data_IF_909700294905
#
_entry.id   IF_909700294905
#
_cell.length_a   1.000
_cell.length_b   1.000
_cell.length_c   1.000
_cell.angle_alpha   90.00
_cell.angle_beta   90.00
_cell.angle_gamma   90.00
#
_symmetry.space_group_name_H-M   'P 1'
#
loop_
_entity.id
_entity.type
_entity.pdbx_description
1 polymer ?
#
# COMPACT_ATOMS: atom_id res chain seq x y z
N UNK A 1 6.49 -24.03 -29.62
CA UNK A 1 6.22 -22.93 -30.03
C UNK A 1 4.91 -22.86 -29.74
N UNK A 2 5.11 -22.18 -28.03
CA UNK A 2 3.14 -22.08 -27.25
C UNK A 2 2.69 -21.20 -28.45
N UNK A 3 1.34 -21.47 -28.18
CA UNK A 3 0.05 -21.11 -28.98
C UNK A 3 0.30 -19.81 -28.10
N UNK A 4 0.54 -18.46 -28.83
CA UNK A 4 0.04 -17.29 -28.12
C UNK A 4 -1.20 -17.26 -28.40
N UNK A 5 -2.39 -17.67 -27.28
CA UNK A 5 -3.52 -17.53 -27.52
C UNK A 5 -4.21 -15.78 -27.03
N UNK A 6 -4.72 -15.43 -28.03
CA UNK A 6 -5.36 -14.30 -27.63
C UNK A 6 -6.48 -14.52 -26.76
N UNK A 7 -6.51 -13.71 -25.61
CA UNK A 7 -7.44 -13.92 -24.79
C UNK A 7 -8.34 -12.27 -24.62
N UNK A 8 -9.54 -12.33 -24.85
CA UNK A 8 -10.53 -11.24 -25.00
C UNK A 8 -11.09 -11.26 -23.24
N UNK A 9 -10.93 -10.36 -22.63
CA UNK A 9 -11.60 -10.32 -21.36
C UNK A 9 -12.77 -9.10 -21.86
N UNK A 10 -13.63 -8.72 -20.70
CA UNK A 10 -14.91 -7.79 -20.28
C UNK A 10 -14.35 -7.11 -19.20
N UNK A 11 -14.88 -6.15 -18.73
CA UNK A 11 -15.21 -5.28 -17.34
C UNK A 11 -16.89 -5.52 -17.65
N UNK A 12 -17.48 -5.54 -16.73
CA UNK A 12 -18.90 -5.40 -16.73
C UNK A 12 -19.03 -4.41 -15.41
N UNK A 13 -20.27 -4.15 -15.32
CA UNK A 13 -20.79 -3.43 -14.15
C UNK A 13 -21.33 -4.73 -13.60
N UNK A 14 -22.10 -4.69 -12.51
CA UNK A 14 -22.98 -5.88 -11.58
C UNK A 14 -23.94 -6.30 -12.60
N UNK A 15 -24.62 -5.27 -13.71
CA UNK A 15 -25.92 -5.46 -14.17
C UNK A 15 -25.48 -6.10 -15.12
N UNK A 16 -24.10 -6.36 -16.10
CA UNK A 16 -23.99 -7.10 -16.80
C UNK A 16 -23.59 -5.88 -18.29
N UNK A 17 -23.43 -4.97 -17.91
CA UNK A 17 -23.49 -3.69 -19.27
C UNK A 17 -21.38 -3.76 -19.46
N UNK A 18 -21.14 -4.15 -20.42
CA UNK A 18 -19.59 -3.95 -20.39
C UNK A 18 -19.54 -2.24 -20.96
N UNK A 19 -18.40 -2.10 -19.76
CA UNK A 19 -17.61 -0.88 -19.44
C UNK A 19 -16.05 -0.61 -20.56
N UNK A 20 -15.83 -2.09 -20.81
CA UNK A 20 -14.16 -1.77 -21.73
C UNK A 20 -14.38 -3.54 -21.85
N UNK A 21 -13.21 -3.54 -22.92
CA UNK A 21 -13.08 -5.01 -23.54
C UNK A 21 -11.64 -4.92 -23.96
N UNK A 22 -11.02 -5.45 -24.19
CA UNK A 22 -9.14 -5.69 -24.33
C UNK A 22 -9.45 -7.02 -24.64
N UNK A 23 -8.69 -7.28 -25.93
CA UNK A 23 -7.86 -8.65 -26.33
C UNK A 23 -6.50 -8.55 -26.90
N UNK A 24 -5.82 -9.00 -25.87
CA UNK A 24 -4.19 -9.75 -26.42
C UNK A 24 -3.89 -10.70 -25.52
N UNK A 25 -2.44 -11.35 -26.59
CA UNK A 25 -2.11 -12.04 -26.54
C UNK A 25 -1.98 -12.14 -24.56
N UNK A 26 -2.25 -13.46 -23.86
CA UNK A 26 -2.17 -14.30 -22.37
C UNK A 26 -2.66 -12.95 -21.56
N UNK A 27 -3.74 -12.40 -21.91
CA UNK A 27 -4.45 -11.24 -21.39
C UNK A 27 -5.44 -11.84 -20.13
N UNK A 28 -4.79 -10.87 -19.35
CA UNK A 28 -5.15 -10.98 -17.41
C UNK A 28 -6.02 -9.85 -17.45
N UNK A 29 -7.19 -9.83 -16.61
CA UNK A 29 -8.14 -8.87 -15.35
C UNK A 29 -7.28 -7.85 -15.54
N UNK A 30 -5.79 -7.51 -14.68
CA UNK A 30 -4.78 -6.66 -14.61
C UNK A 30 -4.86 -5.55 -15.68
N UNK A 31 -4.60 -6.58 -16.63
CA UNK A 31 -3.65 -5.80 -17.98
C UNK A 31 -4.99 -5.15 -18.35
N UNK A 32 -6.50 -5.43 -18.40
CA UNK A 32 -7.84 -5.28 -18.84
C UNK A 32 -7.95 -4.00 -18.49
N UNK A 33 -7.40 -4.22 -16.51
CA UNK A 33 -7.85 -2.66 -15.95
C UNK A 33 -7.18 -1.66 -16.43
N UNK A 34 -5.35 -2.02 -16.39
CA UNK A 34 -4.90 -0.95 -17.01
C UNK A 34 -4.62 -0.36 -18.03
N UNK A 35 -5.15 -1.45 -19.10
CA UNK A 35 -5.53 -0.47 -20.73
C UNK A 35 -6.59 -0.24 -19.98
N UNK A 36 -7.59 0.15 -19.89
CA UNK A 36 -8.79 0.77 -19.66
C UNK A 36 -8.84 2.33 -19.19
N UNK A 37 -7.39 1.79 -17.96
CA UNK A 37 -7.34 3.31 -17.13
C UNK A 37 -6.50 4.01 -18.27
N UNK A 38 -5.52 3.39 -18.71
CA UNK A 38 -4.39 3.92 -20.03
C UNK A 38 -5.67 5.12 -21.20
N UNK A 39 -6.70 4.14 -21.10
CA UNK A 39 -7.47 4.51 -22.48
C UNK A 39 -8.92 6.02 -21.55
N UNK A 40 -8.50 6.09 -20.39
CA UNK A 40 -9.58 7.09 -20.11
C UNK A 40 -10.98 6.42 -19.82
N UNK A 41 -10.95 5.39 -19.71
CA UNK A 41 -12.14 4.54 -19.71
C UNK A 41 -12.63 4.89 -18.18
N UNK A 42 -14.58 4.92 -18.03
CA UNK A 42 -14.56 5.07 -16.90
C UNK A 42 -14.83 3.68 -16.47
N UNK A 43 -14.27 3.22 -15.32
CA UNK A 43 -14.46 2.28 -14.38
C UNK A 43 -15.83 2.29 -13.34
N UNK A 44 -16.52 3.29 -13.43
CA UNK A 44 -17.89 3.68 -12.28
C UNK A 44 -18.39 2.79 -12.21
N UNK A 45 -18.78 1.73 -11.08
CA UNK A 45 -19.83 0.81 -10.95
C UNK A 45 -19.00 -0.64 -11.78
N UNK A 46 -17.97 -0.86 -12.03
CA UNK A 46 -17.58 -2.02 -12.70
C UNK A 46 -17.38 -3.39 -11.17
N UNK A 47 -17.91 -4.42 -11.90
CA UNK A 47 -17.51 -5.55 -11.23
C UNK A 47 -16.04 -6.32 -11.24
N UNK A 48 -15.27 -5.91 -10.41
CA UNK A 48 -13.74 -6.18 -9.95
C UNK A 48 -14.06 -7.25 -9.14
N UNK A 49 -15.38 -7.87 -8.67
CA UNK A 49 -14.61 -8.75 -7.49
C UNK A 49 -14.33 -9.95 -7.80
N UNK A 50 -13.39 -10.24 -6.38
CA UNK A 50 -12.07 -11.14 -6.46
C UNK A 50 -10.96 -11.04 -7.42
N UNK A 51 -10.89 -10.17 -8.23
CA UNK A 51 -10.19 -9.59 -9.44
C UNK A 51 -8.90 -9.56 -8.97
N UNK A 52 -7.72 -10.12 -9.21
CA UNK A 52 -6.13 -10.18 -9.06
C UNK A 52 -5.80 -8.77 -9.85
N UNK A 53 -5.55 -7.93 -9.05
CA UNK A 53 -4.92 -6.37 -9.57
C UNK A 53 -3.65 -5.97 -8.88
N UNK A 54 -3.31 -7.01 -8.37
CA UNK A 54 -1.92 -6.67 -7.02
C UNK A 54 -0.80 -5.97 -8.06
N UNK A 55 -0.11 -4.50 -7.96
CA UNK A 55 0.71 -4.04 -8.65
C UNK A 55 -0.12 -3.65 -9.98
N UNK A 56 -1.17 -3.69 -9.80
CA UNK A 56 -1.87 -2.74 -11.07
C UNK A 56 -1.75 -1.07 -10.93
N UNK A 57 -1.14 -0.57 -11.98
CA UNK A 57 -1.69 0.96 -12.07
C UNK A 57 -3.01 1.32 -12.63
N UNK A 58 -3.64 2.15 -11.39
CA UNK A 58 -5.04 2.34 -11.12
C UNK A 58 -4.78 3.98 -10.88
N UNK A 59 -3.54 4.50 -11.41
CA UNK A 59 -3.49 6.09 -11.06
C UNK A 59 -4.89 6.62 -12.08
N UNK A 60 -5.75 8.18 -11.62
CA UNK A 60 -6.40 8.57 -12.39
C UNK A 60 -8.17 7.77 -12.78
N UNK A 61 -8.30 6.75 -11.95
CA UNK A 61 -8.77 5.85 -12.53
C UNK A 61 -10.16 6.53 -12.07
N UNK A 62 -11.34 6.41 -12.42
CA UNK A 62 -12.39 6.53 -11.57
C UNK A 62 -13.26 4.97 -11.50
N UNK A 63 -12.95 5.10 -10.12
CA UNK A 63 -13.89 3.74 -9.41
C UNK A 63 -15.08 3.87 -8.93
N UNK A 64 -16.23 4.93 -8.96
CA UNK A 64 -17.05 5.32 -8.25
C UNK A 64 -18.15 4.13 -8.35
N UNK A 65 -18.57 3.98 -7.33
CA UNK A 65 -19.63 2.30 -7.31
C UNK A 65 -18.83 1.33 -7.71
N UNK A 66 -17.44 1.15 -8.00
CA UNK A 66 -17.00 -0.41 -8.32
C UNK A 66 -17.20 -1.61 -7.61
N UNK A 67 -17.41 -2.58 -7.65
CA UNK A 67 -17.38 -3.27 -6.31
C UNK A 67 -15.98 -3.92 -6.31
N UNK A 68 -15.14 -4.04 -5.51
CA UNK A 68 -13.87 -4.50 -5.28
C UNK A 68 -13.89 -5.74 -4.13
N UNK A 69 -14.99 -6.36 -3.98
CA UNK A 69 -15.00 -6.89 -3.14
C UNK A 69 -14.41 -8.20 -3.01
N UNK A 70 -13.37 -8.42 -2.10
CA UNK A 70 -12.25 -9.56 -2.31
C UNK A 70 -11.33 -9.13 -3.56
N UNK A 71 -11.11 -8.54 -4.25
CA UNK A 71 -9.97 -8.10 -5.31
C UNK A 71 -8.47 -7.96 -4.31
N UNK A 72 -7.52 -8.69 -4.69
CA UNK A 72 -6.28 -8.35 -4.31
C UNK A 72 -5.99 -6.85 -4.78
N UNK A 73 -5.69 -5.99 -4.19
CA UNK A 73 -4.99 -4.67 -4.46
C UNK A 73 -3.58 -4.62 -4.49
N UNK A 74 -2.92 -5.19 -3.02
CA UNK A 74 -1.60 -5.56 -2.92
C UNK A 74 -0.21 -4.92 -4.04
N UNK A 75 -0.22 -3.95 -3.65
CA UNK A 75 1.06 -2.63 -4.04
C UNK A 75 0.16 -2.43 -5.29
N UNK A 76 -1.16 -1.75 -5.41
CA UNK A 76 -1.47 -1.31 -6.65
C UNK A 76 -1.54 0.41 -6.38
N UNK A 77 -1.34 0.80 -7.90
CA UNK A 77 -0.90 2.25 -7.65
C UNK A 77 -2.99 3.21 -7.89
N UNK A 78 -2.61 4.21 -6.58
CA UNK A 78 -3.90 4.37 -6.18
C UNK A 78 -4.05 6.04 -6.00
N UNK A 79 -2.75 6.63 -7.07
CA UNK A 79 -2.35 7.78 -6.93
C UNK A 79 -3.42 8.43 -7.72
N UNK A 80 -4.51 9.37 -7.33
CA UNK A 80 -5.07 10.66 -8.21
C UNK A 80 -6.67 9.85 -8.76
N UNK A 81 -6.49 8.58 -8.24
CA UNK A 81 -8.05 7.65 -8.56
C UNK A 81 -9.13 8.52 -8.08
N UNK A 82 -10.45 7.93 -8.71
CA UNK A 82 -11.22 9.19 -7.88
C UNK A 82 -12.40 8.04 -7.56
N UNK A 83 -12.95 8.35 -6.28
CA UNK A 83 -14.54 7.73 -5.64
C UNK A 83 -13.87 6.42 -5.41
N UNK A 84 -13.01 6.16 -5.12
CA UNK A 84 -12.17 5.19 -4.64
C UNK A 84 -13.15 4.02 -3.22
N UNK A 85 -14.10 2.78 -3.88
CA UNK A 85 -14.46 1.79 -2.44
C UNK A 85 -13.67 2.03 -1.42
N UNK A 86 -14.56 1.95 -0.03
CA UNK A 86 -14.15 1.66 0.92
C UNK A 86 -12.61 0.53 0.98
N UNK A 87 -11.72 0.75 1.38
CA UNK A 87 -10.83 -0.09 1.82
C UNK A 87 -10.06 0.03 3.34
N UNK A 88 -10.05 -1.01 4.08
CA UNK A 88 -9.35 -1.01 4.76
C UNK A 88 -8.16 -0.28 5.01
N UNK A 89 -7.76 0.23 6.61
CA UNK A 89 -6.52 0.51 6.36
C UNK A 89 -5.74 -1.03 6.87
N UNK A 90 -4.51 -1.52 6.99
CA UNK A 90 -3.51 -2.42 7.31
C UNK A 90 -3.23 -2.47 8.88
N UNK A 91 -3.44 -0.92 9.15
CA UNK A 91 -2.88 -1.09 10.85
C UNK A 91 -4.13 -0.10 11.45
N UNK A 92 -4.04 -0.91 12.42
CA UNK A 92 -5.10 -0.41 13.60
C UNK A 92 -5.59 1.14 13.41
N UNK A 93 -7.13 1.45 13.44
CA UNK A 93 -7.75 2.69 13.03
C UNK A 93 -7.79 3.56 14.42
N UNK A 94 -7.62 2.84 15.62
CA UNK A 94 -7.77 3.15 16.85
C UNK A 94 -6.63 2.44 18.09
N UNK A 95 -6.22 3.34 19.18
CA UNK A 95 -5.83 2.76 20.23
C UNK A 95 -4.06 2.95 19.96
N UNK A 96 -3.42 2.58 20.62
CA UNK A 96 -1.68 2.32 20.43
C UNK A 96 -1.57 1.12 20.34
N UNK A 97 -0.51 0.93 19.67
CA UNK A 97 -0.12 -0.46 18.74
C UNK A 97 1.48 -0.36 18.40
N UNK A 98 1.89 -1.74 18.35
CA UNK A 98 3.15 -2.22 17.67
C UNK A 98 3.28 -2.33 16.26
N UNK A 99 4.44 -1.49 15.98
CA UNK A 99 4.76 -1.46 14.43
C UNK A 99 6.17 -1.70 14.54
N UNK A 100 7.00 -2.51 13.34
CA UNK A 100 8.02 -2.72 12.95
C UNK A 100 8.71 -1.33 11.87
N UNK A 101 9.75 -1.23 11.99
CA UNK A 101 10.61 -0.76 10.77
C UNK A 101 12.32 -1.30 10.75
N UNK A 102 12.69 -1.28 9.35
CA UNK A 102 14.01 -1.71 9.34
C UNK A 102 14.73 -0.73 9.10
N UNK A 103 16.08 -0.36 9.55
CA UNK A 103 17.09 0.39 9.27
C UNK A 103 18.29 0.16 8.96
N UNK A 104 18.82 -0.22 8.17
CA UNK A 104 20.38 -0.32 8.22
C UNK A 104 21.21 -1.74 8.47
N UNK A 105 20.00 -2.77 8.27
CA UNK A 105 20.18 -4.22 9.17
C UNK A 105 19.52 -4.25 10.81
N UNK A 106 18.77 -3.10 11.09
CA UNK A 106 18.68 -2.61 12.56
C UNK A 106 17.28 -3.21 12.22
N UNK A 107 16.33 -3.70 13.35
CA UNK A 107 14.41 -3.74 13.72
C UNK A 107 14.41 -2.99 14.42
N UNK A 108 13.96 -1.90 14.26
CA UNK A 108 12.92 -0.84 15.51
C UNK A 108 11.68 -1.55 15.45
N UNK A 109 11.55 -1.40 16.87
CA UNK A 109 10.08 -1.99 17.41
C UNK A 109 9.55 -0.35 17.73
N UNK A 110 7.92 0.07 17.47
CA UNK A 110 7.99 0.96 17.34
C UNK A 110 6.29 1.16 18.35
N UNK A 111 6.41 1.94 19.03
CA UNK A 111 4.67 1.98 20.01
C UNK A 111 4.47 3.44 18.80
N UNK A 112 3.14 2.95 18.10
CA UNK A 112 2.53 4.00 17.03
C UNK A 112 1.28 4.64 18.28
N UNK A 113 1.74 5.92 18.82
CA UNK A 113 0.79 5.92 20.11
C UNK A 113 -1.13 6.42 19.54
N UNK A 114 -2.03 6.29 20.38
CA UNK A 114 -3.30 6.59 20.31
C UNK A 114 -3.75 7.83 19.06
N UNK A 115 -2.65 8.63 19.72
CA UNK A 115 -3.18 10.03 19.07
C UNK A 115 -2.51 10.27 17.82
N UNK A 116 -1.55 9.48 17.44
CA UNK A 116 -0.52 9.36 16.28
C UNK A 116 -1.99 9.29 14.79
N UNK A 117 -1.35 10.42 13.68
CA UNK A 117 -1.97 10.48 12.57
C UNK A 117 -1.53 8.56 12.07
N UNK A 118 -2.67 8.70 11.28
CA UNK A 118 -1.82 6.98 10.48
C UNK A 118 -2.32 6.67 9.22
N UNK A 119 -2.01 6.20 8.41
CA UNK A 119 -2.30 5.59 7.05
C UNK A 119 -1.84 4.46 6.63
N UNK A 120 -2.30 3.79 5.64
CA UNK A 120 -1.97 2.86 4.66
C UNK A 120 -2.47 2.89 3.48
N UNK A 121 -2.28 2.26 2.42
CA UNK A 121 -3.26 2.34 0.97
C UNK A 121 -3.22 0.90 0.83
N UNK A 122 -3.16 -0.10 -0.15
CA UNK A 122 -3.30 -1.11 -0.42
C UNK A 122 -1.68 -2.16 -0.11
N UNK A 123 -0.72 -2.05 0.29
CA UNK A 123 0.27 -2.92 1.19
C UNK A 123 0.39 -2.88 2.41
N UNK A 124 1.15 -4.19 2.90
CA UNK A 124 1.14 -3.81 4.21
C UNK A 124 1.75 -2.83 5.33
N UNK A 125 2.26 -1.78 4.05
CA UNK A 125 3.06 -0.62 4.42
C UNK A 125 2.64 0.72 5.11
N UNK A 126 2.21 0.51 6.23
CA UNK A 126 2.35 2.10 7.19
C UNK A 126 2.68 2.99 7.21
N UNK A 127 2.45 3.86 7.31
CA UNK A 127 2.76 5.53 7.84
C UNK A 127 2.12 6.04 9.06
N UNK A 128 3.09 7.13 9.66
CA UNK A 128 2.36 7.60 10.90
C UNK A 128 3.17 9.02 10.67
N UNK A 129 2.79 9.83 11.29
CA UNK A 129 3.40 11.45 12.10
C UNK A 129 4.31 10.96 13.43
N UNK A 130 4.22 10.37 14.20
CA UNK A 130 4.90 9.97 15.68
C UNK A 130 5.07 8.33 15.55
N UNK A 131 6.31 8.06 16.42
CA UNK A 131 6.28 7.02 16.86
C UNK A 131 7.17 7.08 18.46
N UNK A 132 6.81 6.03 19.66
CA UNK A 132 7.67 5.86 20.35
C UNK A 132 8.65 4.97 19.83
N UNK A 133 10.18 5.33 19.72
CA UNK A 133 11.11 4.19 19.91
C UNK A 133 11.04 3.12 21.08
N UNK A 134 10.58 1.82 20.91
CA UNK A 134 10.40 0.80 22.15
C UNK A 134 11.85 0.38 22.40
N UNK A 135 12.85 -0.59 21.03
CA UNK A 135 13.97 -0.50 20.72
C UNK A 135 14.67 -1.03 19.63
N UNK A 136 16.00 -1.22 19.70
CA UNK A 136 16.40 -1.34 18.19
C UNK A 136 17.47 -2.49 18.35
N UNK A 137 17.12 -2.92 17.58
CA UNK A 137 18.37 -4.71 17.74
C UNK A 137 18.55 -4.81 16.33
N UNK A 138 19.28 -5.31 16.47
CA UNK A 138 20.35 -5.60 15.36
C UNK A 138 20.18 -7.30 14.42
N UNK A 139 19.94 -7.12 13.49
CA UNK A 139 19.08 -8.46 12.63
C UNK A 139 19.81 -9.54 12.65
N UNK A 140 20.93 -9.97 12.35
CA UNK A 140 21.85 -11.10 12.52
C UNK A 140 22.64 -11.41 13.77
N UNK A 141 22.85 -10.79 14.50
CA UNK A 141 23.56 -10.26 16.16
C UNK A 141 22.78 -10.81 16.96
N UNK A 142 21.46 -9.43 17.31
CA UNK A 142 21.03 -9.76 18.04
C UNK A 142 21.17 -8.46 18.90
N UNK A 143 22.16 -7.74 18.55
CA UNK A 143 22.82 -7.08 19.74
C UNK A 143 22.10 -5.62 19.33
N UNK A 144 22.01 -5.45 20.80
CA UNK A 144 20.95 -3.92 21.06
C UNK A 144 22.04 -2.32 20.73
N UNK A 145 21.14 -1.62 20.11
CA UNK A 145 21.79 0.22 20.26
C UNK A 145 20.67 0.79 20.59
N UNK A 146 21.42 2.20 21.21
CA UNK A 146 20.82 3.32 21.64
C UNK A 146 20.33 4.11 20.90
N UNK A 147 20.52 4.33 19.53
CA UNK A 147 20.40 5.25 18.48
C UNK A 147 20.94 4.78 17.34
N UNK A 148 20.06 5.17 16.42
CA UNK A 148 20.13 4.70 14.80
C UNK A 148 19.77 5.67 14.05
N UNK A 149 20.62 6.63 12.68
CA UNK A 149 20.33 7.14 12.01
C UNK A 149 19.80 6.78 10.53
N UNK A 150 18.67 6.72 9.86
CA UNK A 150 18.49 6.64 8.31
C UNK A 150 18.95 8.06 7.88
N UNK A 151 19.52 7.13 6.58
CA UNK A 151 20.03 8.38 5.88
C UNK A 151 19.95 8.00 4.39
N UNK A 152 18.23 7.18 3.85
CA UNK A 152 18.45 7.29 3.22
C UNK A 152 17.82 8.10 1.85
N UNK A 153 16.29 8.40 2.89
CA UNK A 153 15.27 9.42 2.25
C UNK A 153 15.40 10.78 2.71
N UNK A 154 15.47 10.79 4.35
CA UNK A 154 14.94 11.48 5.25
C UNK A 154 16.13 11.43 6.35
N UNK A 155 16.95 12.43 6.95
CA UNK A 155 18.01 12.29 7.85
C UNK A 155 16.98 11.93 9.00
N UNK A 156 16.11 10.97 9.52
CA UNK A 156 15.76 10.62 10.40
C UNK A 156 16.84 10.17 11.70
N UNK A 157 16.65 10.28 12.73
CA UNK A 157 17.18 9.73 14.00
C UNK A 157 16.48 8.96 14.88
N UNK A 158 16.21 7.47 14.84
CA UNK A 158 15.70 6.65 15.75
C UNK A 158 16.73 6.60 17.35
N UNK A 159 15.64 6.91 18.73
CA UNK A 159 16.78 7.00 20.25
C UNK A 159 16.33 6.22 20.80
N UNK A 160 16.28 5.43 21.57
CA UNK A 160 15.14 4.45 22.27
C UNK A 160 14.61 4.98 23.39
N UNK A 161 13.76 5.18 23.90
CA UNK A 161 13.03 6.08 25.22
C UNK A 161 12.46 7.59 24.50
N UNK A 162 12.54 8.02 23.11
CA UNK A 162 12.33 9.03 22.58
C UNK A 162 11.06 8.69 21.40
N UNK A 163 10.03 9.93 21.11
CA UNK A 163 9.52 9.95 20.30
C UNK A 163 10.33 10.52 18.79
N UNK A 164 9.91 10.09 18.00
CA UNK A 164 10.36 10.38 16.82
C UNK A 164 9.58 11.00 15.53
N UNK A 165 9.58 12.07 15.07
CA UNK A 165 8.76 12.97 14.06
C UNK A 165 9.68 12.49 12.40
N UNK A 166 8.63 12.29 11.68
CA UNK A 166 9.16 12.38 10.04
C UNK A 166 9.40 14.31 9.82
N UNK A 167 10.30 14.52 8.83
CA UNK A 167 10.41 16.38 8.57
C UNK A 167 8.61 16.73 8.14
N UNK A 168 7.79 15.65 7.24
CA UNK A 168 5.97 16.28 7.44
C UNK A 168 5.64 14.83 7.01
N UNK A 169 4.29 14.49 7.19
CA UNK A 169 3.30 14.05 6.93
C UNK A 169 2.42 13.86 5.93
N UNK A 170 2.09 13.09 5.17
CA UNK A 170 1.37 12.96 4.02
C UNK A 170 0.16 12.97 3.94
N UNK A 171 -1.09 13.01 4.67
CA UNK A 171 -2.64 12.77 4.95
C UNK A 171 -2.79 11.83 3.91
N UNK A 172 -2.47 12.06 2.50
CA UNK A 172 -3.15 11.34 1.73
C UNK A 172 -3.01 10.12 1.40
N UNK A 173 -3.34 8.75 1.71
CA UNK A 173 -3.19 7.43 1.74
C UNK A 173 -2.83 6.70 0.44
N UNK A 174 -2.75 6.97 -0.48
CA UNK A 174 -3.10 7.20 -1.84
C UNK A 174 -1.52 6.92 -2.27
N UNK A 175 -1.08 8.24 -1.41
CA UNK A 175 0.49 8.26 -1.78
C UNK A 175 1.72 7.51 -0.99
N UNK A 176 1.64 6.07 -1.01
CA UNK A 176 2.02 5.50 -0.41
C UNK A 176 3.23 5.32 0.20
N UNK A 177 4.24 5.82 -1.02
CA UNK A 177 5.53 6.20 -0.89
C UNK A 177 6.01 7.61 -0.62
N UNK A 178 5.15 8.25 0.15
CA UNK A 178 5.30 9.73 0.68
C UNK A 178 5.97 9.82 1.64
N UNK A 179 5.78 10.86 2.82
CA UNK A 179 6.32 11.35 3.85
C UNK A 179 5.78 10.94 5.20
N UNK A 180 6.42 10.59 5.90
CA UNK A 180 6.10 9.96 7.19
C UNK A 180 6.85 8.64 7.36
N UNK A 181 6.75 8.39 8.86
CA UNK A 181 7.02 7.11 9.62
C UNK A 181 6.84 6.11 8.60
N UNK A 182 7.20 4.98 8.05
CA UNK A 182 7.23 3.86 7.36
C UNK A 182 7.12 2.79 8.38
N UNK A 183 6.21 2.18 8.74
CA UNK A 183 6.50 0.68 9.38
C UNK A 183 5.38 -0.18 8.71
N UNK A 184 5.66 -1.58 9.78
CA UNK A 184 5.00 -2.80 9.21
C UNK A 184 4.31 -3.00 10.40
N UNK A 185 2.81 -4.08 10.78
CA UNK A 185 2.63 -4.26 11.79
C UNK A 185 3.28 -5.85 12.11
N UNK A 186 3.57 -6.35 10.95
CA UNK A 186 4.21 -7.77 10.83
C UNK A 186 5.60 -7.62 11.25
N UNK A 187 6.33 -7.97 11.83
CA UNK A 187 7.78 -8.03 12.51
C UNK A 187 8.16 -8.68 10.86
N UNK A 188 8.18 -9.49 10.27
CA UNK A 188 8.31 -10.67 9.34
C UNK A 188 8.37 -9.25 8.15
N UNK A 189 7.20 -8.77 7.66
CA UNK A 189 7.26 -8.27 7.09
C UNK A 189 8.32 -6.77 6.94
N UNK A 190 8.44 -6.34 8.17
CA UNK A 190 9.88 -5.34 8.04
C UNK A 190 11.59 -5.57 7.91
N UNK A 191 11.39 -7.22 8.43
CA UNK A 191 12.22 -8.22 7.86
C UNK A 191 12.75 -8.05 6.54
N UNK A 192 11.76 -8.23 6.24
CA UNK A 192 12.20 -8.31 3.98
C UNK A 192 12.44 -7.39 3.27
N UNK A 193 11.66 -6.41 3.83
CA UNK A 193 11.68 -4.79 2.99
C UNK A 193 12.75 -4.37 2.94
#
# INVERSE_FOLDING_TARGET
MEDNKKIKIQIKTVFGDVLFEYEKENNTIKDTVEEAVRQGANLGGANLRGANLGGANLGDANLGGANLRGANLGDAYLRGAKEIPYIPFACPSDGAFIGWKKVRGHLIKLEIPEDAKRCSATSNKCRCDKAMVLSITDIDTGAERKHITNTNYAKTTYTVGKVVYPDTFDENRWNECSNGIHFFINKQDAINY
#
